data_IF_421373327370
#
_entry.id   IF_421373327370
#
_cell.length_a   1.000
_cell.length_b   1.000
_cell.length_c   1.000
_cell.angle_alpha   90.00
_cell.angle_beta   90.00
_cell.angle_gamma   90.00
#
_symmetry.space_group_name_H-M   'P 1'
#
loop_
_entity.id
_entity.type
_entity.pdbx_description
1 polymer ?
#
# COMPACT_ATOMS: atom_id res chain seq x y z
N UNK A 1 -18.25 45.26 -23.11
CA UNK A 1 -18.00 43.50 -22.67
C UNK A 1 -17.05 43.55 -23.22
N UNK A 2 -15.67 44.46 -23.85
CA UNK A 2 -14.42 44.16 -24.17
C UNK A 2 -13.71 43.89 -22.78
N UNK A 3 -13.53 44.86 -21.94
CA UNK A 3 -13.03 44.76 -20.77
C UNK A 3 -12.95 43.59 -20.05
N UNK A 4 -14.47 43.05 -19.55
CA UNK A 4 -14.82 41.96 -18.86
C UNK A 4 -14.05 40.52 -19.86
N UNK A 5 -14.26 40.28 -21.14
CA UNK A 5 -14.07 39.70 -21.93
C UNK A 5 -12.13 39.02 -21.49
N UNK A 6 -11.46 40.59 -21.71
CA UNK A 6 -9.82 40.15 -20.90
C UNK A 6 -9.41 40.22 -19.70
N UNK A 7 -10.00 40.61 -18.54
CA UNK A 7 -10.02 39.75 -17.17
C UNK A 7 -10.02 38.60 -17.49
N UNK A 8 -11.69 37.46 -17.33
CA UNK A 8 -11.78 36.62 -17.94
C UNK A 8 -10.12 35.70 -18.06
N UNK A 9 -10.19 36.25 -19.73
CA UNK A 9 -9.33 35.68 -20.35
C UNK A 9 -7.88 35.46 -19.84
N UNK A 10 -7.42 36.74 -19.24
CA UNK A 10 -6.47 37.17 -17.95
C UNK A 10 -6.17 35.76 -16.93
N UNK A 11 -7.36 35.52 -16.43
CA UNK A 11 -7.41 34.55 -15.23
C UNK A 11 -7.40 33.62 -15.76
N UNK A 12 -7.80 32.93 -17.00
CA UNK A 12 -8.42 31.63 -17.10
C UNK A 12 -6.31 31.40 -17.30
N UNK A 13 -5.67 32.62 -18.53
CA UNK A 13 -4.19 31.90 -18.55
C UNK A 13 -3.35 31.81 -17.13
N UNK A 14 -3.67 32.58 -16.02
CA UNK A 14 -2.88 32.35 -14.83
C UNK A 14 -3.40 31.18 -14.23
N UNK A 15 -4.59 31.14 -14.22
CA UNK A 15 -4.80 29.12 -13.69
C UNK A 15 -4.60 27.96 -14.43
N UNK A 16 -4.45 28.36 -15.48
CA UNK A 16 -3.46 27.24 -16.85
C UNK A 16 -1.92 27.58 -15.70
N UNK A 17 -1.23 28.77 -16.19
CA UNK A 17 -0.17 28.61 -15.47
C UNK A 17 0.25 27.96 -14.15
N UNK A 18 -0.81 28.43 -12.97
CA UNK A 18 -0.70 27.96 -12.12
C UNK A 18 -0.76 26.06 -11.96
N UNK A 19 -1.57 25.52 -12.66
CA UNK A 19 -2.24 24.26 -12.93
C UNK A 19 -0.59 23.70 -13.12
N UNK A 20 -0.16 24.53 -14.21
CA UNK A 20 1.17 23.81 -14.98
C UNK A 20 2.37 23.69 -13.85
N UNK A 21 2.40 24.78 -12.97
CA UNK A 21 3.11 24.82 -11.94
C UNK A 21 3.02 24.02 -10.73
N UNK A 22 1.23 24.01 -10.86
CA UNK A 22 1.41 22.92 -9.62
C UNK A 22 1.77 21.42 -10.03
N UNK A 23 1.35 21.24 -11.64
CA UNK A 23 1.50 19.98 -11.71
C UNK A 23 2.82 19.53 -11.97
N UNK A 24 3.80 20.31 -12.16
CA UNK A 24 5.50 20.41 -12.14
C UNK A 24 5.78 20.29 -11.08
N UNK A 25 5.28 20.80 -9.90
CA UNK A 25 6.35 20.65 -8.48
C UNK A 25 5.56 19.45 -7.85
N UNK A 26 4.23 18.38 -8.12
CA UNK A 26 3.44 17.35 -7.85
C UNK A 26 4.36 16.59 -8.41
N UNK A 27 5.01 16.71 -9.41
CA UNK A 27 5.60 15.75 -10.51
C UNK A 27 7.26 15.52 -9.92
N UNK A 28 7.91 17.09 -9.44
CA UNK A 28 8.99 16.90 -8.83
C UNK A 28 9.24 16.72 -7.45
N UNK A 29 8.33 17.31 -6.82
CA UNK A 29 8.75 17.31 -5.08
C UNK A 29 7.91 16.20 -4.47
N UNK A 30 6.59 16.34 -5.03
CA UNK A 30 5.37 15.60 -4.56
C UNK A 30 4.72 16.51 -3.50
N UNK A 31 3.42 16.53 -3.33
CA UNK A 31 3.02 17.32 -2.28
C UNK A 31 2.77 16.99 -0.41
N UNK A 32 3.17 17.33 0.14
CA UNK A 32 3.32 17.25 1.53
C UNK A 32 1.66 16.97 2.13
N UNK A 33 1.36 15.94 2.73
CA UNK A 33 0.24 15.45 2.87
C UNK A 33 -0.54 16.06 4.09
N UNK A 34 0.13 16.44 5.12
CA UNK A 34 0.25 17.11 6.38
C UNK A 34 -1.33 17.48 6.91
N UNK A 35 -1.76 17.55 5.91
CA UNK A 35 -3.09 18.12 5.96
C UNK A 35 -4.35 17.38 5.23
N UNK A 36 -4.07 16.39 5.07
CA UNK A 36 -4.86 14.98 4.48
C UNK A 36 -4.70 14.01 5.63
N UNK A 37 -3.58 13.93 6.68
CA UNK A 37 -3.08 13.10 7.40
C UNK A 37 -4.32 12.78 8.12
N UNK A 38 -5.06 13.72 8.77
CA UNK A 38 -6.29 13.97 9.92
C UNK A 38 -6.98 13.24 9.48
N UNK A 39 -7.82 13.68 8.40
CA UNK A 39 -9.43 12.93 7.24
C UNK A 39 -8.81 11.47 7.12
N UNK A 40 -7.47 10.91 6.81
CA UNK A 40 -6.90 9.75 6.47
C UNK A 40 -7.50 9.11 7.35
N UNK A 41 -6.49 9.56 8.72
CA UNK A 41 -6.53 8.68 10.44
C UNK A 41 -7.95 8.00 10.07
N UNK A 42 -9.13 9.07 10.55
CA UNK A 42 -10.25 9.07 10.64
C UNK A 42 -10.51 8.13 9.87
N UNK A 43 -10.87 8.16 8.77
CA UNK A 43 -11.37 6.83 7.85
C UNK A 43 -10.45 5.89 8.31
N UNK A 44 -9.42 5.63 8.64
CA UNK A 44 -8.65 4.13 8.79
C UNK A 44 -9.25 3.81 9.96
N UNK A 45 -9.43 4.62 10.74
CA UNK A 45 -9.91 4.20 12.40
C UNK A 45 -11.15 3.42 12.42
N UNK A 46 -11.98 3.71 11.48
CA UNK A 46 -13.28 3.14 11.29
C UNK A 46 -13.04 1.84 10.57
N UNK A 47 -12.04 1.00 10.00
CA UNK A 47 -11.74 -0.02 10.24
C UNK A 47 -10.57 -0.57 11.67
N UNK A 48 -10.50 -0.01 12.29
CA UNK A 48 -10.43 -0.53 13.52
C UNK A 48 -10.73 0.04 14.73
N UNK A 49 -11.77 -0.13 15.31
CA UNK A 49 -12.78 0.57 15.68
C UNK A 49 -12.72 0.71 17.73
N UNK A 50 -11.33 -0.14 18.14
CA UNK A 50 -11.06 0.13 19.42
C UNK A 50 -9.79 0.43 19.32
N UNK A 51 -9.25 1.33 18.23
CA UNK A 51 -7.37 1.30 18.18
C UNK A 51 -6.98 2.85 18.04
N UNK A 52 -6.48 3.22 17.37
CA UNK A 52 -5.72 4.56 16.99
C UNK A 52 -4.98 4.18 15.43
N UNK A 53 -4.85 4.85 14.83
CA UNK A 53 -3.86 5.00 13.53
C UNK A 53 -3.54 6.33 13.55
N UNK A 54 -2.05 6.17 13.30
CA UNK A 54 -1.25 7.40 12.88
C UNK A 54 -0.29 7.42 12.35
N UNK A 55 -0.23 8.82 11.31
CA UNK A 55 0.43 8.64 10.04
C UNK A 55 0.89 9.37 9.83
N UNK A 56 2.38 9.47 9.41
CA UNK A 56 4.19 10.48 9.59
C UNK A 56 4.08 10.48 7.83
N UNK A 57 4.86 11.66 7.58
CA UNK A 57 5.68 11.97 6.58
C UNK A 57 4.98 11.10 5.40
N UNK A 58 3.73 11.54 5.22
CA UNK A 58 3.34 11.38 3.71
C UNK A 58 3.08 12.26 2.84
N UNK A 59 3.01 11.87 1.65
CA UNK A 59 3.64 12.59 0.39
C UNK A 59 2.56 12.32 -0.45
N UNK A 60 1.84 12.67 -1.94
CA UNK A 60 1.43 12.45 -2.91
C UNK A 60 2.22 12.89 -4.20
N UNK A 61 3.01 12.05 -4.51
CA UNK A 61 3.76 12.09 -6.00
C UNK A 61 3.26 11.55 -7.48
N UNK A 62 3.92 11.91 -8.25
CA UNK A 62 3.59 11.29 -9.61
C UNK A 62 4.78 10.42 -9.61
N UNK A 63 3.93 8.90 -10.42
CA UNK A 63 4.59 7.88 -10.67
C UNK A 63 5.12 8.02 -12.40
N UNK A 64 6.18 7.87 -12.17
CA UNK A 64 6.52 7.89 -13.95
C UNK A 64 6.36 7.05 -14.91
N UNK A 65 6.04 5.87 -14.51
CA UNK A 65 6.07 4.63 -14.52
C UNK A 65 5.12 4.18 -15.28
N UNK A 66 3.51 4.77 -14.33
CA UNK A 66 2.67 4.52 -14.14
C UNK A 66 1.65 5.59 -14.85
N UNK A 67 2.34 6.86 -14.86
CA UNK A 67 1.90 8.43 -15.46
C UNK A 67 0.82 8.92 -14.52
N UNK A 68 0.73 8.53 -13.65
CA UNK A 68 -0.46 8.78 -12.13
C UNK A 68 0.55 8.61 -11.03
N UNK A 69 -1.06 9.13 -10.16
CA UNK A 69 -0.64 9.38 -8.76
C UNK A 69 0.09 8.77 -7.79
N UNK A 70 1.33 9.07 -7.19
CA UNK A 70 1.99 7.83 -5.96
C UNK A 70 2.21 8.46 -5.25
N UNK A 71 1.74 8.11 -3.90
CA UNK A 71 1.68 7.76 -2.35
C UNK A 71 2.70 7.41 -1.64
N UNK A 72 3.26 8.38 -1.11
CA UNK A 72 4.63 7.69 -0.26
C UNK A 72 3.95 8.21 1.64
N UNK A 73 4.27 7.16 2.15
CA UNK A 73 4.02 7.29 3.74
C UNK A 73 5.55 7.22 4.21
N UNK A 74 6.39 7.77 5.17
CA UNK A 74 7.06 7.19 6.03
C UNK A 74 6.76 6.53 7.22
N UNK A 75 5.58 6.52 7.66
CA UNK A 75 5.81 5.43 8.72
C UNK A 75 4.02 5.38 8.82
N UNK A 76 3.41 4.57 9.57
CA UNK A 76 2.01 3.69 9.64
C UNK A 76 2.10 3.45 10.32
N UNK A 77 1.25 3.74 11.81
CA UNK A 77 1.28 2.89 13.04
C UNK A 77 -0.39 2.60 13.17
N UNK A 78 -0.48 1.15 12.95
CA UNK A 78 -1.81 0.72 13.28
C UNK A 78 -1.87 0.43 15.31
N UNK A 79 -2.50 0.92 16.14
CA UNK A 79 -2.50 0.16 17.51
C UNK A 79 -4.13 -0.22 17.96
N UNK A 80 -3.97 -1.59 18.20
CA UNK A 80 -5.50 -2.23 18.62
C UNK A 80 -5.49 -2.35 20.03
N UNK A 81 -4.46 -2.09 20.74
CA UNK A 81 -4.20 -2.21 21.65
C UNK A 81 -2.35 -1.70 22.57
N UNK A 82 -2.63 -1.43 23.85
CA UNK A 82 -1.07 -0.64 24.48
C UNK A 82 0.00 -1.35 23.84
N UNK A 83 -0.39 -2.41 23.58
CA UNK A 83 1.45 -3.05 22.97
C UNK A 83 1.25 -3.91 21.82
N UNK A 84 -0.34 -3.81 21.48
CA UNK A 84 -0.60 -4.46 20.67
C UNK A 84 -1.32 -4.05 18.73
N UNK A 85 -0.45 -4.08 17.57
CA UNK A 85 -0.85 -3.38 16.37
C UNK A 85 0.37 -4.29 15.31
N UNK A 86 0.24 -3.03 14.17
CA UNK A 86 1.10 -3.46 13.15
C UNK A 86 2.21 -1.76 12.96
N UNK A 87 3.21 -1.70 13.14
CA UNK A 87 3.67 -0.36 12.59
C UNK A 87 4.39 -0.96 10.87
N UNK A 88 3.96 -0.17 10.03
CA UNK A 88 4.75 -0.23 8.88
C UNK A 88 5.09 0.77 8.12
N UNK A 89 6.52 0.95 7.64
CA UNK A 89 7.54 2.27 8.00
C UNK A 89 8.02 1.96 6.26
N UNK A 90 7.95 2.91 5.51
CA UNK A 90 8.47 3.33 4.15
C UNK A 90 8.40 2.78 3.20
N UNK A 91 6.59 3.23 3.07
CA UNK A 91 5.53 2.62 2.57
C UNK A 91 5.45 3.57 0.96
N UNK A 92 5.41 2.58 0.14
CA UNK A 92 5.42 3.31 -1.22
C UNK A 92 4.03 2.76 -2.17
N UNK A 93 3.34 4.09 -2.67
CA UNK A 93 1.89 3.30 -3.05
C UNK A 93 1.84 3.71 -4.66
N UNK A 94 1.57 3.38 -5.97
CA UNK A 94 1.31 3.73 -7.37
C UNK A 94 -0.26 3.06 -7.64
N UNK A 95 -1.01 3.97 -7.67
CA UNK A 95 -1.85 3.79 -8.85
C UNK A 95 -2.06 3.32 -10.21
N UNK A 96 -2.79 2.95 -10.81
CA UNK A 96 -2.58 2.52 -12.54
C UNK A 96 -3.34 4.04 -13.43
N UNK A 97 -2.30 4.53 -13.90
CA UNK A 97 -2.94 4.79 -14.66
C UNK A 97 -3.54 4.55 -15.46
N UNK A 98 -2.84 3.65 -16.56
CA UNK A 98 -3.86 3.48 -17.19
C UNK A 98 -5.79 2.81 -17.08
N UNK A 99 -5.65 2.12 -15.67
CA UNK A 99 -6.92 2.25 -15.22
C UNK A 99 -7.58 2.94 -15.11
N UNK A 100 -7.29 4.33 -14.91
CA UNK A 100 -7.72 5.94 -14.36
C UNK A 100 -7.98 6.50 -15.89
N UNK A 101 -7.29 6.33 -16.72
CA UNK A 101 -6.95 7.37 -18.02
C UNK A 101 -7.60 6.66 -19.02
N UNK A 102 -8.19 5.17 -19.12
CA UNK A 102 -8.55 4.55 -20.43
C UNK A 102 -10.06 4.30 -19.92
N UNK A 103 -9.75 3.69 -18.45
CA UNK A 103 -10.99 2.83 -18.03
C UNK A 103 -11.90 3.78 -16.94
N UNK A 104 -11.84 5.22 -16.56
CA UNK A 104 -11.94 5.74 -15.54
C UNK A 104 -12.23 5.10 -14.10
N UNK A 105 -11.40 4.19 -13.95
CA UNK A 105 -10.95 3.31 -12.68
C UNK A 105 -10.01 3.35 -11.99
N UNK A 106 -10.13 3.56 -10.39
CA UNK A 106 -9.11 3.84 -9.60
C UNK A 106 -8.34 2.06 -9.15
N UNK A 107 -7.47 2.10 -9.76
CA UNK A 107 -7.09 1.18 -9.03
C UNK A 107 -5.55 0.79 -8.70
N UNK A 108 -4.92 -0.47 -8.10
CA UNK A 108 -3.65 -0.16 -7.73
C UNK A 108 -2.70 -0.82 -8.43
N UNK A 109 -1.55 -0.05 -8.61
CA UNK A 109 -0.50 -0.95 -9.91
C UNK A 109 0.72 -1.46 -8.89
N UNK A 110 1.14 -0.75 -7.54
CA UNK A 110 2.24 -1.03 -7.17
C UNK A 110 2.11 -0.49 -5.41
N UNK A 111 2.25 -1.63 -4.66
CA UNK A 111 2.63 -1.24 -3.36
C UNK A 111 3.39 -2.00 -2.37
N UNK A 112 4.49 -1.28 -2.09
CA UNK A 112 6.08 -1.81 -1.00
C UNK A 112 6.10 -1.07 -0.07
N UNK A 113 5.90 -2.13 0.78
CA UNK A 113 6.59 -1.86 1.51
C UNK A 113 7.98 -1.90 2.93
N UNK A 114 8.77 -1.07 2.77
CA UNK A 114 10.23 -1.88 3.36
C UNK A 114 10.11 -2.25 4.47
N UNK A 115 9.38 -1.90 5.73
CA UNK A 115 9.42 -2.98 6.81
C UNK A 115 7.75 -2.95 7.17
N UNK A 116 7.61 -3.78 7.57
CA UNK A 116 6.47 -4.53 8.69
C UNK A 116 6.71 -4.87 10.18
N UNK A 117 6.65 -4.03 11.07
CA UNK A 117 6.64 -4.93 12.45
C UNK A 117 5.21 -5.12 13.18
N UNK A 118 4.98 -6.77 13.42
CA UNK A 118 3.78 -7.28 14.09
C UNK A 118 4.10 -7.20 14.82
N UNK A 119 3.33 -6.36 16.05
CA UNK A 119 3.14 -6.67 17.45
C UNK A 119 1.49 -7.56 18.05
N UNK A 120 1.85 -8.86 18.11
CA UNK A 120 1.08 -9.29 18.29
C UNK A 120 0.70 -9.47 20.35
N UNK A 121 -0.69 -9.10 20.52
CA UNK A 121 -0.96 -9.16 22.16
C UNK A 121 -0.58 -11.07 22.27
N UNK A 122 -1.17 -11.95 21.93
CA UNK A 122 -0.76 -12.81 22.31
C UNK A 122 0.00 -13.88 21.01
N UNK A 123 0.53 -14.92 21.36
CA UNK A 123 1.58 -16.00 20.49
C UNK A 123 0.46 -16.51 19.48
N UNK A 124 -0.93 -16.23 19.70
CA UNK A 124 -1.97 -16.85 18.48
C UNK A 124 -2.84 -15.86 17.90
N UNK A 125 -2.42 -14.73 17.95
CA UNK A 125 -3.38 -13.55 17.67
C UNK A 125 -2.42 -12.69 16.98
N UNK A 126 -2.25 -13.42 15.58
CA UNK A 126 -1.89 -12.41 14.53
C UNK A 126 -3.55 -12.51 14.03
N UNK A 127 -3.48 -10.61 13.96
CA UNK A 127 -4.70 -10.43 13.60
C UNK A 127 -5.22 -11.10 12.05
N UNK A 128 -6.48 -11.66 11.96
CA UNK A 128 -6.88 -12.14 10.59
C UNK A 128 -6.51 -10.97 9.73
N UNK A 129 -5.73 -11.62 8.55
CA UNK A 129 -5.68 -10.57 7.31
C UNK A 129 -6.72 -10.84 6.74
N UNK A 130 -8.28 -11.15 7.30
CA UNK A 130 -9.46 -10.69 6.82
C UNK A 130 -9.80 -9.69 5.72
N UNK A 131 -9.62 -9.62 4.77
CA UNK A 131 -9.52 -8.20 4.13
C UNK A 131 -8.66 -7.46 3.37
N UNK A 132 -7.29 -7.80 3.89
CA UNK A 132 -5.95 -6.46 3.44
C UNK A 132 -5.13 -7.47 2.10
N UNK A 133 -5.37 -8.61 1.62
CA UNK A 133 -4.55 -9.56 0.78
C UNK A 133 -5.12 -10.44 0.34
N UNK A 134 -5.84 -10.91 0.59
CA UNK A 134 -7.00 -12.57 -0.43
C UNK A 134 -8.15 -11.33 -1.14
N UNK A 135 -7.95 -11.84 -2.02
CA UNK A 135 -9.19 -11.30 -3.13
C UNK A 135 -10.09 -12.50 -2.70
N UNK A 136 -11.09 -12.19 -1.99
CA UNK A 136 -12.51 -12.69 -1.86
C UNK A 136 -13.03 -13.54 -3.00
N UNK A 137 -12.77 -14.68 -3.93
CA UNK A 137 -13.33 -15.07 -4.95
C UNK A 137 -14.75 -14.53 -4.90
N UNK A 138 -15.08 -13.85 -6.11
CA UNK A 138 -16.11 -13.19 -6.82
C UNK A 138 -15.72 -11.76 -7.80
N UNK A 139 -16.33 -12.68 -8.86
CA UNK A 139 -15.92 -12.09 -10.70
C UNK A 139 -15.40 -10.55 -10.71
N UNK A 140 -16.09 -9.81 -9.88
CA UNK A 140 -15.14 -8.13 -10.62
C UNK A 140 -13.19 -8.02 -9.81
N UNK A 141 -13.29 -9.08 -8.90
CA UNK A 141 -12.02 -8.48 -7.78
C UNK A 141 -10.61 -9.04 -9.29
N UNK A 142 -11.20 -10.17 -9.95
CA UNK A 142 -9.77 -10.18 -10.75
C UNK A 142 -9.84 -9.51 -12.18
N UNK A 143 -11.03 -8.47 -12.50
CA UNK A 143 -10.23 -7.44 -13.38
C UNK A 143 -8.93 -5.81 -12.78
N UNK A 144 -9.18 -6.37 -11.48
CA UNK A 144 -8.98 -5.03 -10.14
C UNK A 144 -7.06 -5.68 -10.44
N UNK A 145 -6.60 -6.74 -10.37
CA UNK A 145 -5.80 -7.95 -10.36
C UNK A 145 -4.88 -7.12 -10.95
N UNK A 146 -5.65 -7.17 -12.82
CA UNK A 146 -4.41 -6.82 -13.60
C UNK A 146 -3.93 -5.88 -13.81
N UNK A 147 -4.04 -4.21 -12.97
CA UNK A 147 -3.46 -3.82 -12.72
C UNK A 147 -1.87 -3.57 -12.30
N UNK A 148 -2.28 -4.62 -11.17
CA UNK A 148 -1.31 -4.68 -10.17
C UNK A 148 -0.14 -5.65 -11.01
N UNK A 149 1.27 -4.61 -10.73
CA UNK A 149 2.72 -4.69 -11.81
C UNK A 149 3.39 -5.40 -10.31
N UNK A 150 3.18 -5.05 -9.08
CA UNK A 150 4.11 -5.59 -7.79
C UNK A 150 3.41 -5.17 -6.33
N UNK A 151 3.45 -6.05 -5.76
CA UNK A 151 2.96 -5.87 -4.23
C UNK A 151 4.15 -6.42 -3.43
N UNK A 152 4.91 -5.48 -2.40
CA UNK A 152 6.08 -6.15 -1.95
C UNK A 152 5.83 -5.89 -0.28
N UNK A 153 5.98 -6.76 0.72
CA UNK A 153 7.29 -6.56 1.91
C UNK A 153 8.37 -6.93 1.93
N UNK A 154 9.23 -6.00 2.31
CA UNK A 154 10.80 -6.45 1.92
C UNK A 154 11.10 -7.02 3.24
N UNK A 155 10.79 -6.40 4.78
CA UNK A 155 10.83 -6.91 5.78
C UNK A 155 9.93 -7.10 6.81
N UNK A 156 9.93 -8.31 7.41
CA UNK A 156 8.49 -8.57 8.11
C UNK A 156 9.33 -9.21 9.70
N UNK A 157 8.60 -8.39 10.45
CA UNK A 157 9.28 -8.48 11.67
C UNK A 157 8.00 -8.72 12.93
N UNK A 158 8.71 -9.92 13.40
CA UNK A 158 7.10 -10.56 14.86
C UNK A 158 7.93 -9.78 16.15
N UNK A 159 7.02 -9.15 16.61
CA UNK A 159 7.48 -8.62 18.04
C UNK A 159 6.50 -9.85 19.21
N UNK A 160 7.08 -10.97 19.45
CA UNK A 160 6.53 -11.77 20.18
C UNK A 160 7.03 -11.88 21.82
N UNK A 161 8.18 -10.95 22.00
CA UNK A 161 8.70 -10.51 23.19
C UNK A 161 9.40 -9.55 23.28
N UNK A 162 10.40 -9.01 24.11
CA UNK A 162 10.97 -7.86 24.07
C UNK A 162 11.98 -7.77 23.11
N UNK A 163 12.33 -8.60 21.86
CA UNK A 163 12.93 -8.00 20.82
C UNK A 163 12.25 -8.67 19.69
N UNK A 164 12.21 -8.24 18.37
CA UNK A 164 11.85 -8.41 17.04
C UNK A 164 12.54 -8.89 16.66
N UNK A 165 12.24 -10.07 16.30
CA UNK A 165 13.25 -11.42 15.28
C UNK A 165 12.76 -10.77 14.04
N UNK A 166 13.82 -10.52 13.30
CA UNK A 166 14.10 -10.40 11.74
C UNK A 166 14.70 -11.04 11.12
N UNK A 167 14.48 -12.34 9.98
CA UNK A 167 15.40 -13.14 9.57
C UNK A 167 15.05 -13.56 8.39
N UNK A 168 15.01 -12.29 7.42
CA UNK A 168 14.35 -12.45 6.28
C UNK A 168 13.12 -12.89 5.37
N UNK A 169 12.15 -13.01 6.42
CA UNK A 169 10.69 -12.66 5.97
C UNK A 169 10.35 -11.79 5.52
N UNK A 170 10.03 -11.97 4.47
CA UNK A 170 9.46 -11.08 3.38
C UNK A 170 8.08 -11.37 2.47
N UNK A 171 7.10 -11.02 1.91
CA UNK A 171 6.74 -11.25 1.21
C UNK A 171 6.60 -10.39 -0.59
N UNK A 172 6.43 -10.75 -1.10
CA UNK A 172 6.57 -10.62 -2.96
C UNK A 172 5.58 -11.22 -3.46
N UNK A 173 4.39 -10.30 -3.92
CA UNK A 173 3.90 -10.66 -5.34
C UNK A 173 4.04 -9.56 -6.85
N UNK A 174 4.45 -10.59 -7.88
CA UNK A 174 5.15 -9.76 -8.78
C UNK A 174 4.06 -10.34 -10.20
N UNK A 175 4.43 -9.34 -10.96
CA UNK A 175 2.91 -9.79 -12.04
C UNK A 175 4.75 -10.82 -13.05
N UNK A 176 4.03 -11.29 -13.89
CA UNK A 176 4.73 -12.26 -14.73
C UNK A 176 4.11 -12.37 -15.94
N UNK A 177 4.18 -11.24 -16.86
CA UNK A 177 2.82 -11.40 -18.09
C UNK A 177 1.26 -11.59 -17.27
N UNK A 178 0.98 -12.56 -18.48
CA UNK A 178 -0.23 -12.65 -17.47
C UNK A 178 -1.47 -13.30 -16.00
N UNK A 179 0.09 -13.69 -15.69
CA UNK A 179 -0.10 -14.54 -13.97
C UNK A 179 0.47 -13.22 -12.97
N UNK A 180 0.36 -13.44 -11.76
CA UNK A 180 1.02 -13.16 -10.33
C UNK A 180 1.26 -14.51 -10.06
N UNK A 181 2.94 -13.93 -9.73
CA UNK A 181 3.33 -15.13 -8.72
C UNK A 181 3.70 -14.47 -7.20
N UNK A 182 3.27 -14.95 -6.16
CA UNK A 182 3.55 -14.65 -4.88
C UNK A 182 4.22 -15.56 -4.49
N UNK A 183 5.59 -14.80 -3.57
CA UNK A 183 6.52 -15.64 -2.16
C UNK A 183 6.31 -15.14 -1.24
N UNK A 184 5.91 -15.69 -0.08
CA UNK A 184 5.85 -15.65 1.53
C UNK A 184 6.86 -16.34 2.33
N UNK A 185 7.82 -15.43 2.98
CA UNK A 185 8.47 -16.42 4.09
C UNK A 185 8.17 -15.26 5.24
N UNK A 186 8.01 -16.31 6.34
CA UNK A 186 7.89 -15.29 7.78
C UNK A 186 8.34 -16.29 8.75
N UNK A 187 9.52 -16.04 9.64
CA UNK A 187 9.76 -16.48 10.86
C UNK A 187 9.18 -15.67 11.94
N UNK A 188 9.39 -16.29 12.96
CA UNK A 188 8.32 -16.07 14.07
C UNK A 188 8.98 -16.86 15.13
N UNK A 189 8.98 -16.26 16.41
CA UNK A 189 9.36 -17.38 17.94
C UNK A 189 10.48 -16.76 18.06
N UNK A 190 11.46 -17.44 19.08
CA UNK A 190 12.60 -17.11 19.86
C UNK A 190 13.60 -16.86 19.18
N UNK A 191 14.54 -16.14 19.11
CA UNK A 191 15.69 -16.65 19.08
C UNK A 191 16.50 -17.96 18.90
N UNK A 192 16.20 -18.66 20.15
CA UNK A 192 16.37 -20.14 20.13
C UNK A 192 15.31 -21.22 19.62
N UNK A 193 14.49 -20.56 19.48
CA UNK A 193 13.45 -21.80 18.93
C UNK A 193 12.72 -20.69 17.43
N UNK A 194 12.80 -20.44 16.32
CA UNK A 194 12.20 -19.89 15.49
C UNK A 194 11.55 -20.58 14.71
N UNK A 195 10.40 -21.02 14.46
CA UNK A 195 9.21 -21.69 13.08
C UNK A 195 9.31 -20.82 12.26
N UNK A 196 8.89 -21.43 10.92
CA UNK A 196 8.74 -20.22 9.46
C UNK A 196 7.58 -21.08 9.12
N UNK A 197 7.42 -19.40 8.30
CA UNK A 197 6.10 -20.21 7.36
C UNK A 197 6.39 -19.94 6.05
N UNK A 198 6.65 -20.97 5.07
CA UNK A 198 7.11 -20.73 3.47
C UNK A 198 5.84 -20.45 2.71
N UNK A 199 5.49 -19.90 1.81
CA UNK A 199 4.67 -20.28 1.02
C UNK A 199 4.65 -19.89 -0.54
N UNK A 200 3.96 -19.99 -1.34
CA UNK A 200 4.19 -19.87 -2.72
C UNK A 200 2.85 -19.95 -3.67
N UNK A 201 2.51 -18.76 -4.54
CA UNK A 201 1.30 -18.72 -4.68
C UNK A 201 1.01 -18.27 -6.30
N UNK A 202 0.67 -18.89 -7.35
CA UNK A 202 0.50 -18.07 -8.81
C UNK A 202 -1.01 -18.48 -9.08
N UNK A 203 -1.45 -17.07 -9.14
CA UNK A 203 -3.07 -16.97 -10.05
C UNK A 203 -2.54 -16.32 -11.23
N UNK A 204 -3.46 -16.79 -12.10
CA UNK A 204 -3.50 -16.35 -13.75
C UNK A 204 -5.20 -15.55 -14.16
N UNK A 205 -5.14 -14.76 -14.79
CA UNK A 205 -6.49 -14.05 -15.19
C UNK A 205 -7.29 -15.04 -15.65
N UNK A 206 -7.36 -15.85 -16.27
CA UNK A 206 -8.43 -16.99 -16.33
C UNK A 206 -8.92 -17.64 -15.11
N UNK A 207 -8.45 -17.17 -14.10
CA UNK A 207 -9.10 -17.65 -12.40
C UNK A 207 -8.04 -18.80 -11.89
N UNK A 208 -7.22 -19.59 -12.99
CA UNK A 208 -6.53 -20.78 -12.52
C UNK A 208 -5.50 -20.27 -11.59
N UNK A 209 -5.16 -21.24 -10.51
CA UNK A 209 -3.48 -21.04 -10.27
C UNK A 209 -3.20 -22.05 -9.20
N UNK A 210 -2.37 -22.19 -8.12
CA UNK A 210 -1.87 -22.85 -7.44
C UNK A 210 -1.17 -22.17 -6.18
N UNK A 211 -0.87 -22.91 -5.12
CA UNK A 211 -0.55 -22.33 -3.83
C UNK A 211 0.38 -23.80 -3.30
N UNK A 212 0.67 -23.47 -2.72
CA UNK A 212 1.93 -24.44 -1.60
C UNK A 212 2.48 -23.60 -0.41
N UNK A 213 2.47 -23.81 0.83
CA UNK A 213 2.61 -23.66 1.59
C UNK A 213 3.00 -25.07 2.95
N UNK A 214 4.64 -24.35 3.59
CA UNK A 214 5.33 -25.41 3.96
C UNK A 214 5.64 -24.63 5.41
N UNK A 215 5.26 -25.26 6.29
CA UNK A 215 5.57 -24.91 7.94
C UNK A 215 7.09 -25.84 8.17
N UNK A 216 8.03 -25.19 9.21
CA UNK A 216 8.78 -26.12 9.52
C UNK A 216 9.28 -25.33 11.13
#
# INVERSE_FOLDING_TARGET
MKRMLRIISGSLVLLAMLAVLLYGTIRTFGLPLGFLTEPLSVVLTTFVPEGSVDIDSSRLGWSAENNFFALSIGKLRIREAAEAGVLAEDIYIELSGPAFWDEGRIALSKAIIERVTLMPTRVNDLPAAAGLLVPTGGGGQFEALQYISEIAVRDIRVKSGEAAVSNGSHLLMIRKGSRLSASLQIEYGTPDSLSSIIGTAEIGQDGGGRAEVALS
#
